data_IF_900224341760
#
_entry.id   IF_900224341760
#
_cell.length_a   1.000
_cell.length_b   1.000
_cell.length_c   1.000
_cell.angle_alpha   90.00
_cell.angle_beta   90.00
_cell.angle_gamma   90.00
#
_symmetry.space_group_name_H-M   'P 1'
#
loop_
_entity.id
_entity.type
_entity.pdbx_description
1 polymer ?
#
# COMPACT_ATOMS: atom_id res chain seq x y z
N UNK A 1 11.93 -35.94 3.00
CA UNK A 1 11.18 -34.77 3.44
C UNK A 1 11.81 -33.29 2.49
N UNK A 2 10.65 -33.22 1.14
CA UNK A 2 11.39 -31.90 1.09
C UNK A 2 11.46 -30.56 2.04
N UNK A 3 12.03 -30.06 2.70
CA UNK A 3 12.11 -28.73 3.68
C UNK A 3 11.38 -27.56 2.86
N UNK A 4 10.05 -27.80 3.54
CA UNK A 4 8.67 -26.88 2.65
C UNK A 4 9.69 -25.25 2.84
N UNK A 5 9.66 -24.72 1.44
CA UNK A 5 10.52 -23.52 0.86
C UNK A 5 9.90 -22.67 2.02
N UNK A 6 10.53 -21.47 2.61
CA UNK A 6 10.08 -20.71 3.75
C UNK A 6 9.76 -19.55 2.71
N UNK A 7 8.80 -18.55 2.82
CA UNK A 7 8.52 -17.81 2.32
C UNK A 7 8.08 -16.36 3.03
N UNK A 8 8.52 -15.09 2.35
CA UNK A 8 8.36 -14.28 3.33
C UNK A 8 7.20 -12.57 2.77
N UNK A 9 6.53 -12.57 3.79
CA UNK A 9 5.40 -11.19 3.17
C UNK A 9 5.43 -10.40 4.48
N UNK A 10 5.92 -8.99 3.43
CA UNK A 10 6.57 -8.00 4.55
C UNK A 10 5.23 -7.39 4.07
N UNK A 11 3.98 -6.95 4.91
CA UNK A 11 3.24 -5.92 5.37
C UNK A 11 3.48 -4.61 5.56
N UNK A 12 3.61 -3.44 4.42
CA UNK A 12 4.07 -2.28 5.08
C UNK A 12 2.44 -1.37 5.51
N UNK A 13 2.28 -1.11 6.40
CA UNK A 13 1.20 -0.15 7.22
C UNK A 13 1.47 1.21 7.37
N UNK A 14 1.87 2.04 6.53
CA UNK A 14 2.35 3.78 6.78
C UNK A 14 1.75 4.07 7.42
N UNK A 15 2.45 4.75 8.59
CA UNK A 15 1.66 5.66 9.96
C UNK A 15 0.85 4.65 11.08
N UNK A 16 0.86 3.38 10.75
CA UNK A 16 -0.05 2.43 11.50
C UNK A 16 0.82 2.51 13.24
N UNK A 17 0.68 3.15 14.19
CA UNK A 17 1.09 3.07 15.26
C UNK A 17 0.47 1.97 16.29
N UNK A 18 1.55 1.50 16.92
CA UNK A 18 1.18 0.70 18.27
C UNK A 18 0.04 1.19 19.25
N UNK A 19 -0.48 2.30 19.43
CA UNK A 19 -0.95 3.39 20.45
C UNK A 19 -2.53 3.02 20.01
N UNK A 20 -2.50 2.91 18.39
CA UNK A 20 -3.82 2.83 17.89
C UNK A 20 -4.28 1.17 17.72
N UNK A 21 -3.18 0.41 17.25
CA UNK A 21 -3.52 -0.88 17.16
C UNK A 21 -4.12 -1.42 18.97
N UNK A 22 -3.20 -1.51 19.52
CA UNK A 22 -3.45 -1.55 20.91
C UNK A 22 -4.67 -1.63 21.70
N UNK A 23 -4.69 0.23 21.57
CA UNK A 23 -6.36 0.43 21.93
C UNK A 23 -7.36 -0.35 20.85
N UNK A 24 -7.18 -0.66 19.73
CA UNK A 24 -8.54 -1.39 18.77
C UNK A 24 -8.37 -2.99 19.14
N UNK A 25 -7.02 -3.39 19.74
CA UNK A 25 -7.13 -4.76 20.49
C UNK A 25 -8.32 -5.14 21.41
N UNK A 26 -7.66 -3.99 22.34
CA UNK A 26 -8.59 -3.86 23.71
C UNK A 26 -10.13 -4.02 23.50
N UNK A 27 -10.10 -3.20 22.61
CA UNK A 27 -11.88 -3.34 22.08
C UNK A 27 -12.24 -4.53 21.16
N UNK A 28 -11.75 -5.55 20.68
CA UNK A 28 -11.96 -6.99 20.12
C UNK A 28 -11.97 -6.00 19.03
N UNK A 29 -11.38 -5.09 18.08
CA UNK A 29 -11.62 -4.90 16.94
C UNK A 29 -10.48 -5.07 15.76
N UNK A 30 -9.22 -5.61 16.62
CA UNK A 30 -8.28 -6.05 15.53
C UNK A 30 -7.54 -7.49 15.85
N UNK A 31 -8.81 -8.72 16.47
CA UNK A 31 -8.57 -9.87 16.58
C UNK A 31 -7.28 -10.55 15.86
N UNK A 32 -6.89 -10.39 13.93
CA UNK A 32 -5.66 -10.42 13.90
C UNK A 32 -4.21 -10.02 14.13
N UNK A 33 -4.31 -8.62 14.41
CA UNK A 33 -2.99 -8.51 14.96
C UNK A 33 -2.90 -8.71 16.88
N UNK A 34 -3.74 -8.81 17.44
CA UNK A 34 -4.00 -9.73 18.64
C UNK A 34 -3.21 -10.93 18.10
N UNK A 35 -3.93 -11.81 17.67
CA UNK A 35 -3.01 -13.23 17.27
C UNK A 35 -1.46 -12.63 16.84
N UNK A 36 -0.94 -11.94 15.95
CA UNK A 36 -0.27 -11.60 15.57
C UNK A 36 0.91 -11.22 16.69
N UNK A 37 0.58 -10.18 18.02
CA UNK A 37 1.15 -9.41 19.00
C UNK A 37 0.82 -11.42 19.71
N UNK A 38 0.35 -12.08 19.62
CA UNK A 38 0.81 -13.09 20.82
C UNK A 38 1.57 -14.13 20.56
N UNK A 39 1.62 -14.37 19.07
CA UNK A 39 2.08 -15.82 18.94
C UNK A 39 3.54 -15.12 18.21
N UNK A 40 3.83 -13.97 17.76
CA UNK A 40 4.95 -13.66 16.69
C UNK A 40 6.06 -12.99 17.81
N UNK A 41 7.35 -12.05 17.80
CA UNK A 41 8.16 -11.01 18.12
C UNK A 41 7.10 -9.79 17.66
N UNK A 42 7.51 -8.97 18.61
CA UNK A 42 6.86 -7.18 18.28
C UNK A 42 7.80 -6.38 19.07
N UNK A 43 8.43 -5.43 18.26
CA UNK A 43 9.05 -4.36 18.84
C UNK A 43 8.46 -2.73 18.31
N UNK A 44 9.37 -1.70 18.94
CA UNK A 44 9.22 -0.28 18.51
C UNK A 44 10.68 -0.19 18.20
N UNK A 45 10.89 -0.09 17.12
CA UNK A 45 12.07 0.28 16.25
C UNK A 45 12.64 2.13 16.92
N UNK A 46 13.29 2.67 16.76
CA UNK A 46 13.87 3.67 16.65
C UNK A 46 13.94 4.33 15.15
N UNK A 47 13.60 5.40 15.02
CA UNK A 47 14.11 6.06 13.28
C UNK A 47 15.59 6.69 13.46
N UNK A 48 16.34 5.99 12.56
CA UNK A 48 17.89 6.08 12.36
C UNK A 48 17.65 7.82 11.80
N UNK A 49 16.58 8.23 10.96
CA UNK A 49 17.25 9.63 10.86
C UNK A 49 16.12 10.58 11.97
N UNK A 50 15.95 11.67 11.65
CA UNK A 50 15.73 12.69 12.47
C UNK A 50 14.81 13.97 12.05
N UNK A 51 13.41 14.43 12.90
CA UNK A 51 13.33 15.94 12.09
C UNK A 51 14.42 16.56 11.44
N UNK A 52 14.06 17.52 10.10
CA UNK A 52 13.30 16.94 9.37
C UNK A 52 13.10 16.31 8.26
N UNK A 53 13.08 14.96 8.32
CA UNK A 53 13.60 14.26 7.49
C UNK A 53 13.08 12.79 7.79
N UNK A 54 11.86 12.65 8.55
CA UNK A 54 11.17 11.80 8.57
C UNK A 54 9.75 11.49 8.10
N UNK A 55 9.93 12.30 6.60
CA UNK A 55 9.19 11.81 5.37
C UNK A 55 8.85 10.66 5.39
N UNK A 56 7.59 9.86 4.69
CA UNK A 56 7.37 8.29 4.45
C UNK A 56 8.25 8.15 2.97
N UNK A 57 8.04 8.91 2.39
CA UNK A 57 9.83 8.42 1.37
C UNK A 57 10.76 8.62 1.59
N UNK A 58 11.28 9.01 2.69
CA UNK A 58 12.69 8.55 3.30
C UNK A 58 12.78 6.69 4.16
N UNK A 59 11.77 7.62 5.47
CA UNK A 59 11.71 6.30 6.17
C UNK A 59 11.62 4.93 5.56
N UNK A 60 10.96 4.86 5.03
CA UNK A 60 10.29 3.76 3.76
C UNK A 60 11.59 3.08 3.05
N UNK A 61 12.16 4.23 2.51
CA UNK A 61 13.54 3.73 1.53
C UNK A 61 15.22 3.33 2.94
N UNK A 62 14.72 4.24 3.73
CA UNK A 62 15.65 2.98 5.15
C UNK A 62 15.40 1.58 5.36
N UNK A 63 14.06 1.50 5.76
CA UNK A 63 13.39 0.18 5.97
C UNK A 63 13.74 -0.89 5.02
N UNK A 64 13.39 -0.76 3.56
CA UNK A 64 14.10 -1.44 2.33
C UNK A 64 15.18 -1.56 2.02
N UNK A 65 16.33 -0.53 2.64
CA UNK A 65 17.85 -1.03 2.61
C UNK A 65 18.79 -1.22 3.49
N UNK A 66 17.85 -0.77 4.80
CA UNK A 66 18.84 -1.20 6.29
C UNK A 66 19.89 0.06 5.98
N UNK A 67 19.97 1.29 5.57
CA UNK A 67 20.64 2.47 5.42
C UNK A 67 20.23 3.59 5.52
N UNK A 68 20.69 4.71 5.94
CA UNK A 68 20.14 5.60 6.59
C UNK A 68 19.93 6.68 5.44
N UNK A 69 19.68 8.17 5.33
CA UNK A 69 19.29 8.34 4.54
C UNK A 69 20.61 9.00 3.49
N UNK A 70 21.59 9.12 4.63
CA UNK A 70 22.63 9.77 4.05
C UNK A 70 23.59 9.26 2.83
N UNK A 71 23.25 7.74 3.33
CA UNK A 71 23.82 6.68 2.82
C UNK A 71 22.47 6.24 1.40
N UNK A 72 21.27 5.82 1.79
CA UNK A 72 20.27 6.12 0.07
C UNK A 72 20.34 6.83 -0.90
N UNK A 73 20.16 7.90 -0.21
CA UNK A 73 19.73 9.15 -1.17
C UNK A 73 18.52 9.50 -0.91
N UNK A 74 17.78 8.93 -1.00
CA UNK A 74 16.09 9.46 -1.23
C UNK A 74 15.53 10.84 -0.15
N UNK A 75 15.13 11.79 -0.66
CA UNK A 75 14.71 13.16 -0.69
C UNK A 75 13.53 13.71 -1.13
N UNK A 76 12.85 13.21 -1.82
CA UNK A 76 11.56 13.15 -2.82
C UNK A 76 10.60 12.20 -2.69
N UNK A 77 9.58 13.22 -2.75
CA UNK A 77 8.07 11.80 -3.29
C UNK A 77 8.34 11.32 -4.43
N UNK A 78 8.10 10.50 -5.12
CA UNK A 78 8.28 10.06 -6.61
C UNK A 78 9.63 10.10 -6.91
N UNK A 79 10.51 9.86 -6.54
CA UNK A 79 11.71 9.94 -6.77
C UNK A 79 11.96 8.73 -7.68
N UNK A 80 12.97 8.81 -8.74
CA UNK A 80 13.16 7.73 -9.18
C UNK A 80 14.40 6.35 -8.68
N UNK A 81 13.22 5.28 -8.80
CA UNK A 81 14.24 4.46 -7.87
C UNK A 81 15.68 3.99 -8.32
N UNK A 82 16.22 4.07 -9.62
CA UNK A 82 17.35 4.01 -10.18
C UNK A 82 18.34 4.92 -9.61
N UNK A 83 17.53 6.45 -8.94
CA UNK A 83 18.79 7.05 -7.93
C UNK A 83 18.84 6.70 -6.71
N UNK A 84 17.92 5.99 -5.87
CA UNK A 84 18.46 5.34 -4.87
C UNK A 84 20.02 4.11 -4.41
N UNK A 85 20.58 4.59 -3.92
CA UNK A 85 22.38 4.69 -3.77
C UNK A 85 22.30 3.14 -3.21
N UNK A 86 21.69 2.35 -2.49
CA UNK A 86 21.21 1.11 -2.18
C UNK A 86 20.78 0.02 -2.22
N UNK A 87 20.90 -0.96 -2.40
CA UNK A 87 19.88 -2.37 -2.87
C UNK A 87 19.06 -2.45 -1.51
N UNK A 88 17.78 -2.95 -2.56
CA UNK A 88 16.57 -2.57 -1.17
C UNK A 88 16.26 -4.38 -0.67
N UNK A 89 15.76 -4.56 -0.20
CA UNK A 89 15.36 -5.87 0.56
C UNK A 89 15.34 -7.32 -0.68
N UNK A 90 14.24 -6.62 -1.49
CA UNK A 90 13.84 -7.23 -2.65
C UNK A 90 15.07 -7.72 -3.57
N UNK A 91 15.82 -6.47 -3.54
CA UNK A 91 17.35 -6.53 -4.43
C UNK A 91 17.98 -8.01 -4.24
N UNK A 92 18.45 -7.86 -2.91
CA UNK A 92 19.37 -9.26 -2.39
C UNK A 92 18.27 -10.52 -2.44
N UNK A 93 17.05 -10.40 -2.57
CA UNK A 93 16.50 -11.71 -2.37
C UNK A 93 16.23 -12.31 -4.09
N UNK A 94 16.49 -11.27 -5.48
CA UNK A 94 16.79 -11.53 -6.90
C UNK A 94 18.17 -11.74 -6.68
N UNK A 95 18.95 -10.93 -6.02
CA UNK A 95 20.62 -11.59 -6.31
C UNK A 95 20.99 -13.48 -5.95
N UNK A 96 20.18 -13.22 -4.97
CA UNK A 96 20.12 -14.90 -4.24
C UNK A 96 19.61 -15.66 -5.73
N UNK A 97 18.88 -15.32 -6.51
CA UNK A 97 18.28 -16.36 -7.54
C UNK A 97 16.59 -17.01 -7.21
N UNK A 98 16.18 -16.37 -6.25
CA UNK A 98 14.82 -15.90 -5.28
C UNK A 98 13.59 -14.89 -6.53
N UNK A 99 12.40 -15.71 -6.19
CA UNK A 99 11.51 -14.54 -7.29
C UNK A 99 11.27 -13.53 -5.62
N UNK A 100 10.22 -12.34 -6.36
CA UNK A 100 9.97 -11.43 -5.68
C UNK A 100 8.50 -10.56 -6.15
N UNK A 101 7.60 -10.16 -5.30
CA UNK A 101 6.42 -9.43 -5.66
C UNK A 101 6.39 -7.88 -5.09
N UNK A 102 6.57 -7.19 -5.32
CA UNK A 102 6.29 -6.19 -5.18
C UNK A 102 5.00 -5.11 -5.61
N UNK A 103 4.49 -4.76 -4.53
CA UNK A 103 3.37 -4.31 -4.52
C UNK A 103 2.55 -2.97 -3.43
N UNK A 104 3.03 -2.26 -4.28
CA UNK A 104 2.63 -0.99 -3.52
C UNK A 104 3.22 0.18 -3.10
N UNK A 105 5.01 -0.47 -2.87
CA UNK A 105 5.79 0.33 -1.92
C UNK A 105 6.52 1.45 -2.73
N UNK A 106 6.58 2.25 -1.82
CA UNK A 106 7.12 3.61 -1.74
C UNK A 106 8.53 3.53 -2.63
N UNK A 107 9.04 4.42 -3.61
CA UNK A 107 9.81 4.74 -4.47
C UNK A 107 10.36 3.44 -5.32
N UNK A 108 9.53 2.70 -5.25
CA UNK A 108 9.62 1.26 -6.22
C UNK A 108 9.59 1.73 -8.00
N UNK A 109 9.17 3.05 -8.63
CA UNK A 109 9.28 3.29 -9.71
C UNK A 109 10.32 3.98 -10.07
N UNK A 110 10.66 3.53 -11.26
CA UNK A 110 10.34 2.50 -12.56
C UNK A 110 10.47 1.31 -12.01
N UNK A 111 9.44 -0.15 -12.48
CA UNK A 111 9.38 -1.01 -12.52
C UNK A 111 10.77 -1.88 -12.82
N UNK A 112 11.34 -2.63 -12.61
CA UNK A 112 12.44 -3.29 -13.39
C UNK A 112 12.18 -4.98 -13.55
N UNK A 113 12.22 -5.35 -14.89
CA UNK A 113 12.66 -7.03 -15.01
C UNK A 113 12.56 -7.53 -13.37
N UNK A 114 12.00 -8.74 -12.98
CA UNK A 114 12.28 -9.47 -11.86
C UNK A 114 11.86 -10.89 -11.84
N UNK A 115 12.15 -11.91 -11.30
CA UNK A 115 11.78 -13.05 -10.82
C UNK A 115 10.21 -13.14 -10.15
N UNK A 116 8.98 -12.35 -11.10
CA UNK A 116 7.96 -12.24 -10.16
C UNK A 116 7.61 -10.94 -10.72
N UNK A 117 7.12 -10.06 -9.57
CA UNK A 117 6.04 -8.65 -10.02
C UNK A 117 6.96 -7.62 -9.22
N UNK A 118 6.07 -6.72 -10.19
CA UNK A 118 6.50 -4.99 -9.23
C UNK A 118 5.72 -4.30 -9.77
N UNK A 119 4.28 -3.77 -9.12
CA UNK A 119 3.62 -2.48 -9.20
C UNK A 119 4.09 -1.67 -7.76
N UNK A 120 4.35 -0.69 -8.46
CA UNK A 120 4.68 0.46 -8.00
C UNK A 120 3.75 1.21 -7.00
N UNK A 121 3.84 1.56 -6.23
CA UNK A 121 2.87 2.71 -4.95
C UNK A 121 1.52 3.88 -5.80
N UNK A 122 1.15 4.13 -5.64
CA UNK A 122 0.11 5.01 -6.09
C UNK A 122 0.32 6.48 -6.17
N UNK A 123 1.63 6.84 -5.45
CA UNK A 123 2.27 8.07 -6.01
C UNK A 123 3.15 7.91 -7.36
N UNK A 124 3.67 6.94 -7.49
CA UNK A 124 4.16 6.98 -9.02
C UNK A 124 3.85 7.90 -9.85
N UNK A 125 4.85 8.45 -10.82
CA UNK A 125 4.70 9.08 -11.85
C UNK A 125 4.02 8.61 -12.73
N UNK A 126 3.96 7.68 -13.31
CA UNK A 126 3.39 6.57 -14.48
C UNK A 126 2.82 5.41 -14.15
N UNK A 127 1.94 4.80 -15.32
CA UNK A 127 1.32 3.58 -14.82
C UNK A 127 2.27 2.45 -14.81
N UNK A 128 3.52 1.92 -15.56
CA UNK A 128 4.64 1.17 -15.75
C UNK A 128 4.44 0.15 -14.55
N UNK A 129 4.29 -1.27 -14.82
CA UNK A 129 4.68 -2.55 -14.25
C UNK A 129 5.16 -3.78 -14.59
N UNK A 130 5.57 -4.05 -13.95
CA UNK A 130 5.97 -5.90 -14.24
C UNK A 130 5.70 -6.64 -14.07
N UNK A 131 4.90 -7.64 -14.75
CA UNK A 131 4.95 -7.73 -16.00
C UNK A 131 4.00 -6.41 -16.48
N UNK A 132 3.97 -5.99 -17.44
CA UNK A 132 3.42 -4.65 -18.31
C UNK A 132 1.89 -5.53 -18.14
N UNK A 133 1.35 -6.34 -18.14
CA UNK A 133 -0.71 -6.60 -18.09
C UNK A 133 -1.12 -5.85 -16.90
N UNK A 134 -0.22 -5.76 -15.84
CA UNK A 134 -0.95 -5.31 -14.60
C UNK A 134 -1.04 -3.70 -14.72
N UNK A 135 -0.47 -3.42 -15.46
CA UNK A 135 -0.31 -1.87 -15.94
C UNK A 135 -2.04 -1.18 -15.46
N UNK A 136 -3.51 -1.68 -15.66
CA UNK A 136 -4.13 -1.27 -15.27
C UNK A 136 -4.77 -0.82 -13.93
N UNK A 137 -3.86 -2.34 -13.10
CA UNK A 137 -4.11 -1.95 -12.13
C UNK A 137 -3.18 -0.52 -11.47
N UNK A 138 -2.20 -0.33 -11.42
CA UNK A 138 -1.63 1.21 -11.38
C UNK A 138 -2.46 2.38 -11.68
N UNK A 139 -2.79 2.09 -13.38
CA UNK A 139 -3.44 3.25 -13.67
C UNK A 139 -4.90 3.84 -12.61
N UNK A 140 -5.63 2.42 -12.15
CA UNK A 140 -6.56 2.89 -11.06
C UNK A 140 -6.27 3.32 -9.58
N UNK A 141 -4.87 2.84 -9.21
CA UNK A 141 -4.40 3.07 -8.22
C UNK A 141 -4.15 4.72 -8.13
N UNK A 142 -3.35 5.27 -9.52
CA UNK A 142 -2.97 7.01 -9.80
C UNK A 142 -4.33 7.24 -9.73
N UNK A 143 -4.88 6.59 -10.36
CA UNK A 143 -6.48 7.56 -10.87
C UNK A 143 -7.08 7.62 -9.02
N UNK A 144 -7.11 6.89 -8.32
CA UNK A 144 -7.70 7.17 -6.70
C UNK A 144 -6.88 8.18 -6.66
N UNK A 145 -5.51 8.29 -6.53
CA UNK A 145 -4.94 9.27 -5.82
C UNK A 145 -4.97 10.74 -6.27
N UNK A 146 -4.94 11.06 -7.38
CA UNK A 146 -5.47 12.24 -8.35
C UNK A 146 -6.57 12.99 -8.10
N UNK A 147 -7.83 11.98 -7.66
CA UNK A 147 -9.17 12.31 -8.03
C UNK A 147 -9.05 13.24 -6.68
N UNK A 148 -8.16 13.21 -5.62
CA UNK A 148 -8.45 14.24 -4.42
C UNK A 148 -8.13 15.82 -4.61
N UNK A 149 -6.97 16.17 -6.48
CA UNK A 149 -6.81 16.95 -6.97
C UNK A 149 -7.44 17.32 -8.48
N UNK A 150 -8.34 16.44 -8.99
CA UNK A 150 -8.63 16.94 -10.08
C UNK A 150 -10.04 16.01 -10.50
N UNK A 151 -10.89 16.86 -10.81
CA UNK A 151 -12.20 16.64 -11.36
C UNK A 151 -12.04 14.88 -12.14
N UNK A 152 -12.96 14.03 -11.83
CA UNK A 152 -12.71 12.62 -12.43
C UNK A 152 -13.38 12.90 -13.73
N UNK A 153 -12.62 12.61 -14.70
CA UNK A 153 -12.46 12.84 -16.00
C UNK A 153 -14.16 11.75 -16.86
N UNK A 154 -14.49 12.28 -17.75
CA UNK A 154 -15.95 12.01 -18.78
C UNK A 154 -15.41 10.88 -18.81
N UNK A 155 -15.21 9.40 -18.58
CA UNK A 155 -14.96 8.06 -19.00
C UNK A 155 -16.92 7.61 -18.97
N UNK A 156 -17.25 7.22 -20.18
CA UNK A 156 -18.88 7.17 -20.29
C UNK A 156 -18.98 5.78 -20.02
N UNK A 157 -20.33 5.21 -19.75
CA UNK A 157 -20.75 3.87 -18.99
C UNK A 157 -19.86 2.60 -19.79
N UNK A 158 -19.81 2.59 -20.99
CA UNK A 158 -19.18 1.43 -22.08
C UNK A 158 -18.26 1.69 -21.30
N UNK A 159 -16.72 2.02 -21.32
CA UNK A 159 -15.72 2.67 -20.82
C UNK A 159 -15.37 2.11 -19.91
N UNK A 160 -16.27 2.25 -18.51
CA UNK A 160 -16.64 1.41 -17.36
C UNK A 160 -16.81 0.65 -16.76
N UNK A 161 -17.56 -0.24 -17.87
CA UNK A 161 -17.89 -1.59 -18.00
C UNK A 161 -16.49 -2.56 -18.66
N UNK A 162 -16.34 -2.01 -19.70
CA UNK A 162 -14.98 -2.09 -20.32
C UNK A 162 -13.72 -2.77 -19.39
N UNK A 163 -13.29 -1.74 -18.45
CA UNK A 163 -12.07 -1.47 -17.36
C UNK A 163 -12.69 -2.56 -15.88
N UNK A 164 -14.06 -2.68 -15.91
CA UNK A 164 -14.22 -3.52 -14.71
C UNK A 164 -14.23 -4.66 -15.50
N UNK A 165 -14.55 -5.29 -16.53
CA UNK A 165 -14.38 -6.84 -17.10
C UNK A 165 -12.94 -6.55 -17.05
N UNK A 166 -11.74 -5.82 -17.40
CA UNK A 166 -10.28 -6.01 -17.39
C UNK A 166 -9.92 -5.94 -16.31
N UNK A 167 -10.58 -5.43 -15.30
CA UNK A 167 -9.70 -5.60 -13.72
C UNK A 167 -10.13 -6.91 -13.34
N UNK A 168 -11.44 -7.57 -13.39
CA UNK A 168 -11.79 -8.53 -13.06
C UNK A 168 -11.22 -9.86 -13.44
N UNK A 169 -10.46 -9.29 -14.83
CA UNK A 169 -9.39 -10.47 -15.11
C UNK A 169 -8.26 -10.63 -14.59
N UNK A 170 -7.70 -9.28 -13.77
CA UNK A 170 -6.81 -8.83 -12.82
C UNK A 170 -7.21 -9.50 -11.70
N UNK A 171 -7.84 -10.24 -11.38
CA UNK A 171 -8.32 -10.49 -9.77
C UNK A 171 -9.22 -9.50 -9.24
N UNK A 172 -9.77 -8.72 -9.80
CA UNK A 172 -11.21 -7.72 -9.16
C UNK A 172 -12.08 -8.97 -8.79
N UNK A 173 -12.33 -9.12 -7.48
CA UNK A 173 -13.45 -10.45 -7.27
C UNK A 173 -14.98 -9.46 -7.04
N UNK A 174 -16.12 -10.07 -7.75
CA UNK A 174 -17.18 -9.52 -7.52
C UNK A 174 -18.09 -8.83 -6.36
N UNK A 175 -17.27 -9.73 -4.82
CA UNK A 175 -17.22 -9.24 -3.75
C UNK A 175 -17.11 -7.78 -3.36
N UNK A 176 -16.11 -7.55 -4.05
CA UNK A 176 -15.32 -6.20 -3.85
C UNK A 176 -16.03 -5.31 -4.85
N UNK A 177 -16.50 -5.38 -6.01
CA UNK A 177 -17.54 -4.81 -6.67
C UNK A 177 -18.91 -4.47 -6.24
N UNK A 178 -19.28 -5.69 -5.54
CA UNK A 178 -20.49 -5.35 -5.06
C UNK A 178 -20.35 -4.13 -3.37
N UNK A 179 -19.33 -4.32 -3.05
CA UNK A 179 -18.88 -3.41 -1.82
C UNK A 179 -18.46 -1.58 -2.50
N UNK A 180 -17.97 -1.86 -3.72
CA UNK A 180 -17.82 -0.52 -4.13
C UNK A 180 -19.46 -0.01 -4.75
N UNK A 181 -20.22 -0.54 -5.10
CA UNK A 181 -21.45 0.22 -5.53
C UNK A 181 -22.29 0.05 -4.39
N UNK A 182 -22.41 -0.93 -3.25
CA UNK A 182 -23.00 -0.23 -2.23
C UNK A 182 -22.64 0.96 -1.62
N UNK A 183 -21.44 1.39 -1.30
CA UNK A 183 -20.53 2.43 -0.95
C UNK A 183 -21.47 3.84 -1.74
N UNK A 184 -20.83 3.40 -3.04
CA UNK A 184 -21.63 4.48 -4.24
C UNK A 184 -22.95 4.79 -4.02
N UNK A 185 -24.26 3.80 -3.75
CA UNK A 185 -25.43 4.07 -3.77
C UNK A 185 -25.81 4.30 -2.00
N UNK A 186 -25.18 4.03 -1.08
CA UNK A 186 -24.94 4.61 0.22
C UNK A 186 -24.53 6.00 0.32
N UNK A 187 -23.85 7.01 -0.58
CA UNK A 187 -23.64 8.08 -0.57
C UNK A 187 -24.35 8.80 -1.16
N UNK A 188 -25.13 8.14 -2.12
CA UNK A 188 -26.49 9.05 -2.62
C UNK A 188 -27.23 9.59 -1.34
N UNK A 189 -27.48 8.71 -0.67
CA UNK A 189 -28.41 8.36 0.41
C UNK A 189 -28.38 9.20 1.42
N UNK A 190 -26.50 9.00 1.98
CA UNK A 190 -25.83 9.79 2.90
C UNK A 190 -24.74 10.04 2.78
N UNK A 191 -24.78 11.63 2.63
CA UNK A 191 -23.55 12.21 1.91
C UNK A 191 -22.65 12.36 2.54
N UNK A 192 -22.86 11.96 4.23
CA UNK A 192 -21.63 12.71 5.03
C UNK A 192 -20.92 11.16 5.02
N UNK A 193 -21.41 10.05 4.40
CA UNK A 193 -20.50 8.65 4.75
C UNK A 193 -19.88 9.20 3.21
N UNK A 194 -18.74 9.57 2.33
CA UNK A 194 -18.30 9.97 1.34
C UNK A 194 -16.48 9.42 2.13
N UNK A 195 -16.43 9.80 3.16
CA UNK A 195 -14.65 9.42 3.86
C UNK A 195 -14.97 8.10 4.13
N UNK A 196 -15.67 7.21 3.50
CA UNK A 196 -15.74 5.19 3.39
C UNK A 196 -14.91 4.76 2.42
N UNK A 197 -15.08 5.96 1.25
CA UNK A 197 -14.32 5.56 -0.08
C UNK A 197 -12.99 5.09 0.22
N UNK A 198 -12.01 6.04 0.99
CA UNK A 198 -10.69 5.47 1.71
C UNK A 198 -10.67 4.35 1.47
N UNK A 199 -11.22 3.45 1.79
CA UNK A 199 -11.13 1.76 2.44
C UNK A 199 -11.36 1.16 1.69
N UNK A 200 -11.54 1.60 0.43
CA UNK A 200 -12.13 1.09 -1.26
C UNK A 200 -10.83 0.27 -1.72
N UNK A 201 -9.78 1.80 -2.10
CA UNK A 201 -8.85 0.93 -2.40
C UNK A 201 -7.90 -0.23 -1.91
N UNK A 202 -7.85 0.00 -0.83
CA UNK A 202 -7.01 -0.93 -0.30
C UNK A 202 -7.79 -2.59 -0.45
N UNK A 203 -8.79 -2.46 -0.53
CA UNK A 203 -9.71 -3.95 -0.94
C UNK A 203 -9.68 -4.61 -2.43
N UNK A 204 -9.93 -3.03 -3.34
CA UNK A 204 -9.55 -3.39 -4.56
C UNK A 204 -7.78 -4.11 -4.55
N UNK A 205 -7.08 -3.28 -4.02
CA UNK A 205 -5.65 -3.66 -4.26
C UNK A 205 -5.03 -4.97 -3.81
N UNK A 206 -6.38 -5.64 -2.34
CA UNK A 206 -6.03 -6.64 -1.74
C UNK A 206 -6.03 -7.77 -2.58
N UNK A 207 -6.95 -8.00 -3.85
CA UNK A 207 -7.94 -8.51 -4.69
C UNK A 207 -6.90 -8.76 -5.80
N UNK A 208 -6.12 -7.44 -6.52
CA UNK A 208 -5.10 -7.52 -6.99
C UNK A 208 -3.68 -8.36 -6.48
N UNK A 209 -3.54 -8.20 -5.81
CA UNK A 209 -2.08 -8.85 -4.74
C UNK A 209 -2.71 -9.84 -4.78
N UNK A 210 -3.23 -10.51 -4.30
CA UNK A 210 -3.97 -12.12 -3.56
C UNK A 210 -3.89 -12.85 -5.59
N UNK A 211 -4.37 -12.27 -6.32
CA UNK A 211 -4.32 -12.63 -7.67
C UNK A 211 -2.51 -13.02 -8.19
N UNK A 212 -1.96 -11.63 -7.88
CA UNK A 212 -0.78 -11.68 -8.02
C UNK A 212 0.44 -12.92 -7.39
N UNK A 213 0.01 -12.43 -6.17
CA UNK A 213 0.70 -13.82 -5.20
C UNK A 213 0.46 -15.12 -5.12
N UNK A 214 -0.56 -15.21 -5.78
CA UNK A 214 -0.92 -17.14 -6.08
C UNK A 214 -0.52 -17.63 -7.02
N UNK A 215 -0.70 -16.37 -8.31
CA UNK A 215 -0.16 -16.78 -9.61
C UNK A 215 1.79 -17.19 -9.29
N UNK A 216 2.27 -15.93 -9.00
CA UNK A 216 3.69 -16.17 -9.03
C UNK A 216 4.40 -16.77 -7.69
N UNK A 217 3.68 -16.76 -6.75
CA UNK A 217 4.11 -17.25 -5.18
C UNK A 217 5.65 -17.18 -5.10
N UNK A 218 5.74 -15.91 -4.98
CA UNK A 218 7.36 -15.48 -4.79
C UNK A 218 7.73 -15.80 -3.50
N UNK A 219 8.85 -15.70 -3.03
CA UNK A 219 9.93 -15.89 -1.73
C UNK A 219 9.69 -14.98 -0.87
N UNK A 220 9.87 -13.79 -1.70
CA UNK A 220 9.49 -12.40 -0.48
C UNK A 220 8.69 -11.56 -1.31
N UNK A 221 7.47 -11.02 -0.76
CA UNK A 221 6.79 -10.08 -1.18
C UNK A 221 6.23 -9.12 -0.20
N UNK A 222 6.35 -8.07 -0.51
CA UNK A 222 5.58 -7.00 0.04
C UNK A 222 4.04 -6.18 -0.52
N UNK A 223 3.54 -5.74 0.55
CA UNK A 223 2.25 -5.34 -0.02
C UNK A 223 1.87 -4.07 1.25
N UNK A 224 2.22 -2.83 0.21
CA UNK A 224 1.92 -1.34 1.38
C UNK A 224 0.51 -0.83 1.13
N UNK A 225 0.38 -0.18 2.38
CA UNK A 225 -0.99 0.28 2.26
C UNK A 225 -0.97 1.75 3.11
N UNK A 226 -1.15 3.36 2.43
CA UNK A 226 -0.84 4.45 2.67
C UNK A 226 -2.65 4.75 4.01
N UNK A 227 -3.65 4.02 3.74
CA UNK A 227 -4.91 4.03 4.31
C UNK A 227 -4.74 4.19 5.45
N UNK A 228 -3.86 3.69 6.32
CA UNK A 228 -3.76 3.99 8.34
C UNK A 228 -3.61 5.47 8.01
N UNK A 229 -2.71 6.17 7.60
CA UNK A 229 -1.70 7.37 7.48
C UNK A 229 -3.01 8.14 7.24
N UNK A 230 -3.87 7.90 6.06
CA UNK A 230 -4.69 9.10 5.82
C UNK A 230 -5.67 9.09 6.38
N UNK A 231 -6.25 8.31 7.10
CA UNK A 231 -6.89 8.50 8.79
C UNK A 231 -6.74 9.12 9.87
N UNK A 232 -5.27 9.45 9.76
CA UNK A 232 -4.54 9.56 10.90
C UNK A 232 -4.32 11.39 10.60
N UNK A 233 -3.96 11.39 9.19
CA UNK A 233 -3.59 13.18 8.27
C UNK A 233 -5.28 13.25 8.67
N UNK A 234 -6.49 13.35 8.37
CA UNK A 234 -7.47 13.80 8.44
C UNK A 234 -8.45 13.72 9.99
N UNK A 235 -8.53 12.86 10.57
CA UNK A 235 -9.42 11.88 11.39
C UNK A 235 -8.73 12.00 13.13
N UNK A 236 -7.27 12.13 12.69
CA UNK A 236 -6.82 12.26 14.35
C UNK A 236 -7.44 12.73 15.78
N UNK A 237 -8.09 14.28 15.42
CA UNK A 237 -8.65 15.22 16.16
C UNK A 237 -9.48 13.89 16.81
N UNK A 238 -10.55 13.38 16.06
CA UNK A 238 -11.78 12.57 16.31
C UNK A 238 -11.33 11.31 17.36
N UNK A 239 -10.17 10.95 16.64
CA UNK A 239 -9.42 9.60 18.08
C UNK A 239 -8.93 10.33 18.82
N UNK A 240 -8.15 11.02 19.20
CA UNK A 240 -7.35 12.03 20.39
C UNK A 240 -7.82 13.57 20.51
N UNK A 241 -9.29 14.37 21.07
CA UNK A 241 -8.90 15.68 21.12
C UNK A 241 -8.16 16.29 21.70
N UNK A 242 -7.04 15.51 22.81
CA UNK A 242 -6.88 16.14 24.02
C UNK A 242 -5.60 17.08 23.49
N UNK A 243 -5.04 17.19 22.15
CA UNK A 243 -4.14 18.25 21.97
C UNK A 243 -4.52 19.30 21.08
N UNK A 244 -5.64 19.46 20.56
CA UNK A 244 -6.61 20.37 19.82
C UNK A 244 -7.19 21.75 21.22
N UNK A 245 -7.04 22.72 20.42
CA UNK A 245 -7.81 23.80 21.10
C UNK A 245 -9.31 23.86 20.80
N UNK A 246 -10.36 24.61 21.53
CA UNK A 246 -11.23 24.18 21.10
C UNK A 246 -12.22 25.08 19.65
N UNK A 247 -10.64 26.06 19.28
CA UNK A 247 -11.05 26.79 18.10
C UNK A 247 -10.30 26.39 16.76
N UNK A 248 -10.00 25.59 16.75
CA UNK A 248 -9.76 24.84 14.98
C UNK A 248 -10.77 24.44 14.70
#
# INVERSE_FOLDING_TARGET
MSKAERRVLFLELNELTWSVIDRLIAEGRMPAFEKLKREGTWASPESVDQPPHLDPWITWVTVHTGVDRSTHGASVLEQDSSTIHAKRSWDYVVDAGKSVGVFGSISAYPPRPVPGFMVPGPFAPGDQTYPAYAMPIQALNRKYTQVHHKNAGEDGPLSMVKAGVELMGLGLKPRTVARVLAQLARERVKPHDYWRRVVLQPLLNYDFFEKLYTRYRPHFATWHSNHAAHFMHHYWRAWDDSKFTAKA
#
